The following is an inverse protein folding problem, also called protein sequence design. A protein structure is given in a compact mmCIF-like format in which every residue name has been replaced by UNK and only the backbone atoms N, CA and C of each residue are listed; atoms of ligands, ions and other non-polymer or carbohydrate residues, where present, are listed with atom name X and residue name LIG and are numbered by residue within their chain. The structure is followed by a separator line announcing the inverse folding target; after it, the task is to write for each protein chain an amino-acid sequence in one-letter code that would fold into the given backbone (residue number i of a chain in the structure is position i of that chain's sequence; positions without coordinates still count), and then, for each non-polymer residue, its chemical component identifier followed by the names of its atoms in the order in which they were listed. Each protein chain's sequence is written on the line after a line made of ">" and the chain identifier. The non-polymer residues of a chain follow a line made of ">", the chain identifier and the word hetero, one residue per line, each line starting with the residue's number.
data_IF_413212991358
#
_entry.id   IF_413212991358
#
_cell.length_a   1.000
_cell.length_b   1.000
_cell.length_c   1.000
_cell.angle_alpha   90.00
_cell.angle_beta   90.00
_cell.angle_gamma   90.00
#
_symmetry.space_group_name_H-M   'P 1'
#
loop_
_entity.id
_entity.type
_entity.pdbx_description
1 polymer ?
#
# COMPACT_ATOMS: atom_id res chain seq x y z
N UNK A 1 7.81 6.77 -19.70
CA UNK A 1 7.35 6.99 -18.03
C UNK A 1 6.00 7.94 -18.01
N UNK A 2 5.54 8.94 -18.82
CA UNK A 2 4.35 9.81 -18.54
C UNK A 2 3.11 9.29 -18.25
N UNK A 3 2.80 8.42 -19.51
CA UNK A 3 1.25 7.72 -18.86
C UNK A 3 0.55 7.10 -17.94
N UNK A 4 1.62 5.83 -17.32
CA UNK A 4 1.68 5.46 -16.05
C UNK A 4 2.09 6.29 -15.08
N UNK A 5 2.76 7.17 -15.01
CA UNK A 5 3.18 8.45 -13.84
C UNK A 5 1.70 9.59 -13.51
N UNK A 6 1.59 9.46 -15.28
CA UNK A 6 -0.01 10.29 -14.75
C UNK A 6 -1.49 9.76 -14.26
N UNK A 7 -1.55 8.11 -14.55
CA UNK A 7 -2.36 7.06 -13.82
C UNK A 7 -2.12 7.54 -12.39
N UNK A 8 -0.88 7.22 -12.14
CA UNK A 8 -0.80 7.03 -10.55
C UNK A 8 -1.16 8.58 -10.02
N UNK A 9 -0.43 9.59 -10.17
CA UNK A 9 -0.70 10.76 -10.08
C UNK A 9 -2.08 11.48 -9.90
N UNK A 10 -3.08 10.93 -10.93
CA UNK A 10 -4.53 10.98 -11.09
C UNK A 10 -5.19 10.12 -9.82
N UNK A 11 -4.63 8.86 -9.90
CA UNK A 11 -5.66 8.11 -8.46
C UNK A 11 -4.74 8.81 -7.00
N UNK A 12 -3.54 9.43 -6.84
CA UNK A 12 -3.03 9.71 -6.21
C UNK A 12 -4.07 11.03 -5.35
N UNK A 13 -4.47 11.83 -6.75
CA UNK A 13 -5.21 13.12 -6.30
C UNK A 13 -6.95 12.61 -5.95
N UNK A 14 -7.24 11.44 -6.83
CA UNK A 14 -8.48 11.12 -6.42
C UNK A 14 -8.87 10.65 -5.02
N UNK A 15 -8.54 10.02 -4.35
CA UNK A 15 -7.96 9.00 -3.18
C UNK A 15 -7.66 9.94 -1.84
N UNK A 16 -6.97 10.86 -1.95
CA UNK A 16 -6.31 11.56 -0.93
C UNK A 16 -7.96 12.03 -0.53
N UNK A 17 -8.74 12.60 -1.33
CA UNK A 17 -9.66 13.55 -0.77
C UNK A 17 -10.66 12.55 0.06
N UNK A 18 -10.89 11.59 -0.88
CA UNK A 18 -11.75 10.64 -0.88
C UNK A 18 -11.85 9.84 0.60
N UNK A 19 -9.98 9.54 1.28
CA UNK A 19 -9.98 8.75 2.21
C UNK A 19 -9.97 9.90 3.42
N UNK A 20 -10.02 11.32 3.22
CA UNK A 20 -10.23 11.95 4.15
C UNK A 20 -11.78 12.98 4.34
N UNK A 21 -12.41 12.21 3.01
CA UNK A 21 -14.61 12.53 3.66
C UNK A 21 -14.43 11.63 4.05
N UNK A 22 -13.98 10.22 3.82
CA UNK A 22 -14.86 9.00 4.72
C UNK A 22 -13.84 9.34 6.11
N UNK A 23 -13.16 9.96 6.22
CA UNK A 23 -11.95 9.56 7.90
C UNK A 23 -13.18 10.88 8.64
N UNK A 24 -13.26 12.00 7.52
CA UNK A 24 -14.30 12.77 8.52
C UNK A 24 -16.08 12.22 8.48
N UNK A 25 -16.30 11.68 7.48
CA UNK A 25 -17.82 11.12 7.59
C UNK A 25 -17.82 9.97 9.14
N UNK A 26 -16.60 9.11 9.39
CA UNK A 26 -16.53 7.59 10.21
C UNK A 26 -16.18 8.65 11.48
N UNK A 27 -15.72 9.96 11.22
CA UNK A 27 -15.13 10.29 12.88
C UNK A 27 -16.69 11.06 13.66
N UNK A 28 -17.28 11.98 12.19
CA UNK A 28 -18.89 12.20 12.96
C UNK A 28 -19.66 11.18 13.40
N UNK A 29 -19.85 10.02 12.61
CA UNK A 29 -20.53 8.50 12.93
C UNK A 29 -19.95 8.31 14.37
N UNK A 30 -18.80 8.15 14.61
CA UNK A 30 -17.94 8.17 16.17
C UNK A 30 -18.61 8.72 17.49
N UNK A 31 -18.47 10.38 16.69
CA UNK A 31 -18.76 10.99 17.32
C UNK A 31 -20.08 11.04 18.16
N UNK A 32 -21.12 10.72 17.29
CA UNK A 32 -22.86 10.73 17.53
C UNK A 32 -23.48 9.43 17.88
N UNK A 33 -22.31 8.17 18.04
CA UNK A 33 -22.72 7.14 18.89
C UNK A 33 -22.76 7.54 20.45
N UNK A 34 -23.36 6.59 21.23
CA UNK A 34 -23.62 6.54 22.22
C UNK A 34 -22.16 6.43 22.91
N UNK A 35 -21.71 6.74 23.89
CA UNK A 35 -20.29 6.69 23.82
C UNK A 35 -19.92 5.88 25.19
N UNK A 36 -18.89 5.40 25.35
CA UNK A 36 -18.41 5.66 26.57
C UNK A 36 -17.51 6.24 27.82
N UNK A 37 -18.24 6.19 29.33
CA UNK A 37 -18.48 7.37 30.44
C UNK A 37 -16.76 7.76 30.37
N UNK A 38 -15.68 7.46 29.64
CA UNK A 38 -14.33 7.56 29.51
C UNK A 38 -14.37 8.78 27.85
N UNK A 39 -13.70 10.16 28.52
CA UNK A 39 -12.94 10.72 26.94
C UNK A 39 -12.43 10.06 26.16
N UNK A 40 -11.17 9.35 26.76
CA UNK A 40 -10.17 8.42 25.85
C UNK A 40 -10.83 7.42 25.13
N UNK A 41 -12.14 6.63 25.84
CA UNK A 41 -13.15 5.76 24.96
C UNK A 41 -13.68 6.42 23.92
N UNK A 42 -14.30 7.66 23.88
CA UNK A 42 -14.89 8.25 23.15
C UNK A 42 -14.12 8.64 22.03
N UNK A 43 -12.65 9.23 22.26
CA UNK A 43 -11.70 9.68 21.14
C UNK A 43 -11.01 8.18 20.51
N UNK A 44 -10.83 7.32 21.37
CA UNK A 44 -10.68 6.06 20.29
C UNK A 44 -11.77 5.93 19.40
N UNK A 45 -12.51 5.92 20.05
CA UNK A 45 -14.25 5.33 18.84
C UNK A 45 -14.43 6.47 17.49
N UNK A 46 -14.12 7.67 17.94
CA UNK A 46 -14.31 8.89 16.86
C UNK A 46 -12.79 8.61 15.89
N UNK A 47 -11.68 8.01 16.30
CA UNK A 47 -10.24 7.72 15.59
C UNK A 47 -10.94 6.48 15.15
N UNK A 48 -11.29 5.22 15.50
CA UNK A 48 -11.49 3.93 15.12
C UNK A 48 -12.64 3.86 13.95
N UNK A 49 -13.30 4.48 13.99
CA UNK A 49 -14.90 4.92 12.79
C UNK A 49 -13.74 6.36 11.91
N UNK A 50 -13.32 7.06 11.86
CA UNK A 50 -12.74 7.65 10.90
C UNK A 50 -12.20 6.79 9.96
N UNK A 51 -10.84 6.15 11.19
CA UNK A 51 -10.00 4.86 10.12
C UNK A 51 -10.62 3.81 9.35
N UNK A 52 -11.66 3.46 9.72
CA UNK A 52 -12.36 2.41 9.49
C UNK A 52 -12.99 2.84 7.88
N UNK A 53 -14.34 3.85 8.03
CA UNK A 53 -14.53 4.58 7.09
C UNK A 53 -13.66 4.89 5.67
N UNK A 54 -12.84 5.84 6.28
CA UNK A 54 -11.73 6.60 5.58
C UNK A 54 -10.31 5.42 4.55
N UNK A 55 -10.38 4.30 5.20
CA UNK A 55 -9.28 3.52 5.18
C UNK A 55 -9.62 2.58 3.96
N UNK A 56 -11.13 2.30 4.06
CA UNK A 56 -11.78 1.29 3.71
C UNK A 56 -12.24 2.49 2.01
N UNK A 57 -12.65 3.19 2.18
CA UNK A 57 -12.73 4.55 0.66
C UNK A 57 -11.83 4.57 0.24
N UNK A 58 -10.63 4.73 1.26
CA UNK A 58 -9.47 5.25 0.12
C UNK A 58 -9.04 3.83 -0.42
N UNK A 59 -9.07 2.49 -0.16
CA UNK A 59 -8.57 1.22 -0.87
C UNK A 59 -9.28 0.99 -1.48
N UNK A 60 -10.83 1.43 -1.38
CA UNK A 60 -11.74 1.26 -2.80
C UNK A 60 -11.67 1.92 -3.99
N UNK A 61 -10.89 3.32 -3.73
CA UNK A 61 -10.76 4.07 -4.81
C UNK A 61 -9.54 3.85 -5.48
N UNK A 62 -8.53 3.05 -4.80
CA UNK A 62 -6.87 2.50 -5.32
C UNK A 62 -7.65 0.92 -6.35
N UNK A 63 -8.44 0.39 -5.67
CA UNK A 63 -8.38 -0.79 -6.61
C UNK A 63 -8.67 -0.26 -7.85
N UNK A 64 -9.12 0.62 -8.56
CA UNK A 64 -9.46 0.80 -10.12
C UNK A 64 -8.12 0.93 -10.36
N UNK A 65 -7.23 1.58 -10.02
CA UNK A 65 -5.86 2.08 -10.19
C UNK A 65 -4.80 1.22 -10.22
N UNK A 66 -5.29 0.03 -9.02
CA UNK A 66 -4.20 -1.48 -9.12
C UNK A 66 -4.78 -1.94 -10.62
N UNK A 67 -5.98 -2.44 -10.48
CA UNK A 67 -6.04 -3.07 -11.74
C UNK A 67 -5.70 -2.58 -13.21
N UNK A 68 -5.80 -1.21 -13.34
CA UNK A 68 -5.01 -0.70 -14.38
C UNK A 68 -3.54 -0.80 -15.05
N UNK A 69 -2.75 -0.71 -13.50
CA UNK A 69 -1.05 -0.79 -13.33
C UNK A 69 -0.88 -2.28 -13.65
N UNK A 70 -1.14 -2.84 -12.81
CA UNK A 70 -1.48 -4.20 -12.90
C UNK A 70 -0.84 -5.45 -14.16
N UNK A 71 -1.16 -5.27 -15.33
CA UNK A 71 -0.70 -5.65 -16.78
C UNK A 71 0.78 -4.86 -16.80
N UNK A 72 1.35 -3.96 -16.48
CA UNK A 72 2.39 -3.09 -16.29
C UNK A 72 3.49 -4.32 -15.91
N UNK A 73 3.10 -4.91 -14.62
CA UNK A 73 3.93 -5.49 -13.68
C UNK A 73 4.33 -7.46 -14.54
N UNK A 74 3.00 -7.55 -15.02
CA UNK A 74 2.74 -9.10 -15.50
C UNK A 74 3.38 -8.78 -17.17
N UNK A 75 3.19 -8.19 -17.87
CA UNK A 75 3.09 -8.15 -19.25
C UNK A 75 5.24 -8.11 -19.17
N UNK A 76 5.86 -7.90 -18.49
CA UNK A 76 7.62 -8.09 -19.04
C UNK A 76 8.26 -9.43 -18.86
N UNK A 77 7.33 -9.49 -17.69
CA UNK A 77 7.77 -10.98 -17.46
C UNK A 77 7.12 -12.01 -17.87
N UNK A 78 6.21 -12.25 -18.65
CA UNK A 78 5.28 -13.08 -19.42
C UNK A 78 6.24 -13.94 -20.36
N UNK A 79 5.87 -15.56 -20.05
CA UNK A 79 6.96 -16.24 -21.11
C UNK A 79 8.18 -16.51 -20.55
N UNK A 80 8.88 -16.12 -20.04
CA UNK A 80 10.14 -15.79 -18.70
C UNK A 80 10.19 -17.13 -18.33
N UNK A 81 11.19 -18.20 -17.85
CA UNK A 81 11.42 -19.25 -16.61
C UNK A 81 11.47 -18.79 -15.83
N UNK A 82 11.04 -19.51 -14.39
CA UNK A 82 10.96 -19.04 -13.35
C UNK A 82 12.66 -18.07 -12.58
N UNK A 83 13.77 -18.97 -13.15
CA UNK A 83 14.86 -18.83 -12.71
C UNK A 83 15.00 -17.02 -13.22
N UNK A 84 14.45 -17.07 -14.80
CA UNK A 84 15.00 -15.49 -15.17
C UNK A 84 13.66 -14.63 -14.80
N UNK A 85 12.55 -15.01 -13.95
CA UNK A 85 11.93 -14.17 -14.01
C UNK A 85 12.45 -13.76 -12.79
N UNK A 86 13.15 -14.78 -11.50
CA UNK A 86 13.40 -14.42 -10.19
C UNK A 86 14.87 -13.05 -10.41
N UNK A 87 16.05 -13.75 -11.33
CA UNK A 87 16.33 -13.27 -11.96
C UNK A 87 16.53 -11.35 -11.85
N UNK A 88 15.66 -11.23 -13.11
CA UNK A 88 14.93 -10.04 -13.42
C UNK A 88 14.17 -9.04 -12.17
N UNK A 89 13.74 -9.70 -10.79
CA UNK A 89 13.14 -9.14 -9.88
C UNK A 89 14.02 -8.55 -9.11
N UNK A 90 15.30 -9.64 -8.43
CA UNK A 90 16.44 -9.57 -7.84
C UNK A 90 17.22 -8.10 -8.23
N UNK A 91 17.65 -8.57 -9.82
CA UNK A 91 18.38 -7.07 -10.37
C UNK A 91 17.53 -5.53 -10.14
N UNK A 92 16.16 -5.73 -10.57
CA UNK A 92 15.64 -4.56 -10.31
C UNK A 92 15.75 -4.23 -8.67
N UNK A 93 15.40 -5.05 -8.04
CA UNK A 93 15.20 -4.81 -6.48
C UNK A 93 16.69 -4.21 -5.59
N UNK A 94 18.02 -5.05 -6.39
CA UNK A 94 19.07 -4.67 -6.09
C UNK A 94 19.69 -3.43 -6.51
N UNK A 95 18.84 -2.47 -7.85
CA UNK A 95 19.53 -2.06 -8.35
C UNK A 95 20.30 -1.70 -9.31
N UNK A 96 20.84 -2.77 -9.49
CA UNK A 96 21.83 -3.66 -10.46
C UNK A 96 21.78 -3.84 -11.85
N UNK A 97 22.43 -2.96 -12.82
CA UNK A 97 21.42 -3.61 -14.19
C UNK A 97 22.34 -4.93 -14.63
N UNK A 98 21.60 -5.41 -15.43
CA UNK A 98 21.40 -7.04 -16.26
C UNK A 98 22.94 -6.58 -17.28
N UNK A 99 23.78 -7.29 -17.15
CA UNK A 99 24.81 -7.25 -18.25
C UNK A 99 24.47 -8.82 -19.63
N UNK A 100 24.86 -8.45 -20.56
CA UNK A 100 24.89 -7.35 -21.06
C UNK A 100 23.54 -6.70 -21.05
N UNK A 101 23.48 -5.27 -21.51
CA UNK A 101 22.62 -4.40 -21.30
C UNK A 101 21.99 -4.59 -22.59
N UNK A 102 22.20 -4.94 -23.87
CA UNK A 102 21.68 -5.25 -25.16
C UNK A 102 20.49 -6.47 -24.57
N UNK A 103 20.73 -7.35 -24.15
CA UNK A 103 20.23 -8.53 -23.64
C UNK A 103 18.62 -8.16 -23.68
N UNK A 104 18.04 -9.11 -24.23
CA UNK A 104 16.18 -8.93 -24.10
C UNK A 104 15.67 -9.09 -22.30
N UNK A 105 16.82 -9.93 -21.87
CA UNK A 105 16.49 -10.04 -20.42
C UNK A 105 16.41 -8.38 -19.88
N UNK A 106 17.41 -7.92 -20.68
CA UNK A 106 17.91 -6.55 -19.44
C UNK A 106 17.02 -5.04 -20.32
N UNK A 107 16.34 -5.40 -21.56
CA UNK A 107 15.39 -4.63 -21.83
C UNK A 107 13.81 -4.80 -21.08
N UNK A 108 13.57 -6.11 -20.72
CA UNK A 108 12.21 -6.54 -20.19
C UNK A 108 12.55 -6.20 -18.61
N UNK A 109 13.43 -6.08 -18.09
CA UNK A 109 14.05 -5.45 -16.38
C UNK A 109 13.73 -4.06 -16.62
N UNK A 110 14.03 -3.44 -17.24
CA UNK A 110 13.74 -2.04 -17.45
C UNK A 110 12.36 -1.79 -17.41
N UNK A 111 11.50 -2.17 -18.39
CA UNK A 111 9.82 -2.42 -18.86
C UNK A 111 9.86 -2.71 -17.47
N UNK A 112 9.79 -4.08 -16.50
CA UNK A 112 9.36 -3.99 -15.42
C UNK A 112 10.15 -3.23 -14.11
N UNK A 113 10.90 -2.19 -14.13
CA UNK A 113 11.33 -1.60 -13.06
C UNK A 113 10.71 0.08 -13.74
N UNK A 114 10.15 -0.07 -15.07
CA UNK A 114 9.66 1.26 -15.53
C UNK A 114 7.79 0.87 -14.77
N UNK A 115 7.52 -0.12 -14.39
CA UNK A 115 5.55 -0.33 -13.78
C UNK A 115 6.34 -0.27 -12.25
N UNK A 116 7.08 -0.77 -11.69
CA UNK A 116 7.33 -1.62 -10.58
C UNK A 116 7.29 0.16 -9.92
N UNK A 117 8.18 1.25 -10.56
CA UNK A 117 8.00 2.74 -9.64
C UNK A 117 6.69 3.08 -9.51
N UNK A 118 6.11 2.97 -10.48
CA UNK A 118 4.55 3.38 -10.53
C UNK A 118 3.16 2.32 -9.33
N UNK A 119 3.30 1.07 -9.93
CA UNK A 119 2.86 0.06 -9.52
C UNK A 119 2.90 0.02 -7.57
N UNK A 120 4.10 -0.12 -7.08
CA UNK A 120 4.36 -0.57 -5.90
C UNK A 120 3.85 0.98 -5.02
N UNK A 121 4.28 2.03 -4.84
CA UNK A 121 3.51 2.76 -4.44
C UNK A 121 2.14 2.76 -4.00
N UNK A 122 1.64 2.53 -5.20
CA UNK A 122 -0.11 2.12 -5.38
C UNK A 122 -0.38 1.00 -4.39
N UNK A 123 0.55 -0.14 -4.79
CA UNK A 123 0.02 -1.15 -3.97
C UNK A 123 0.34 -0.83 -2.21
N UNK A 124 1.09 -0.08 -1.87
CA UNK A 124 1.40 -0.12 -0.39
C UNK A 124 0.47 1.04 -0.30
N UNK A 125 -0.12 2.00 -0.55
CA UNK A 125 -0.93 3.13 -0.47
C UNK A 125 -2.31 2.50 -0.36
N UNK A 126 -2.64 1.37 -1.60
CA UNK A 126 -3.73 0.47 -1.13
C UNK A 126 -3.53 -0.20 0.15
N UNK A 127 -2.78 -1.16 0.75
CA UNK A 127 -2.19 -2.04 1.66
C UNK A 127 -2.31 -1.17 3.27
N UNK A 128 -1.98 0.16 2.96
CA UNK A 128 -2.05 0.85 4.48
C UNK A 128 -3.12 1.03 4.68
N UNK A 129 -4.15 1.57 3.61
CA UNK A 129 -5.97 2.54 3.53
C UNK A 129 -6.02 0.88 4.07
N UNK A 130 -6.12 -0.18 3.73
CA UNK A 130 -6.60 -1.50 4.08
C UNK A 130 -6.59 -1.45 5.44
N UNK A 131 -5.22 -1.43 5.71
CA UNK A 131 -4.98 -2.17 7.34
C UNK A 131 -5.81 -1.52 8.65
N UNK A 132 -4.97 0.16 8.12
CA UNK A 132 -5.97 1.18 8.40
C UNK A 132 -7.73 1.09 8.43
N UNK A 133 -8.32 1.14 7.80
CA UNK A 133 -9.87 0.46 7.71
C UNK A 133 -10.24 -0.88 8.50
N UNK A 134 -9.25 -2.31 8.31
CA UNK A 134 -9.54 -3.30 9.43
C UNK A 134 -9.14 -2.85 10.56
N UNK A 135 -8.18 -2.43 10.95
CA UNK A 135 -8.07 -1.71 12.91
C UNK A 135 -8.77 -0.91 13.13
N UNK A 136 -9.52 -0.20 12.65
CA UNK A 136 -10.50 1.24 13.04
C UNK A 136 -10.93 0.95 14.13
N UNK A 137 -12.66 -0.27 13.33
CA UNK A 137 -12.88 -1.00 14.36
C UNK A 137 -12.33 -1.87 16.01
N UNK A 138 -11.08 -2.11 16.09
CA UNK A 138 -10.69 -2.65 17.25
C UNK A 138 -10.10 -1.69 17.79
N UNK A 139 -9.97 -0.10 17.51
CA UNK A 139 -8.99 1.16 18.29
C UNK A 139 -10.11 1.34 19.65
N UNK A 140 -11.17 1.19 19.54
CA UNK A 140 -11.94 1.67 20.90
C UNK A 140 -12.42 0.53 21.50
N UNK A 141 -11.56 -0.84 21.45
CA UNK A 141 -11.93 -1.97 21.85
C UNK A 141 -10.25 -2.30 23.00
N UNK A 142 -9.06 -1.80 22.58
CA UNK A 142 -8.51 -1.98 23.52
C UNK A 142 -8.09 -1.46 24.65
N UNK A 143 -9.11 -0.52 25.25
CA UNK A 143 -9.18 0.08 26.40
C UNK A 143 -10.70 -0.94 27.16
N UNK A 144 -11.21 -1.28 26.17
CA UNK A 144 -12.35 -2.39 26.68
C UNK A 144 -12.06 -3.50 27.46
N UNK A 145 -12.14 -3.60 28.81
CA UNK A 145 -11.77 -5.65 29.40
C UNK A 145 -12.97 -5.62 28.78
N UNK A 146 -13.27 -6.42 28.06
CA UNK A 146 -14.41 -7.58 27.32
C UNK A 146 -14.22 -8.58 28.04
N UNK A 147 -15.15 -8.85 28.61
CA UNK A 147 -15.03 -10.25 29.51
C UNK A 147 -14.40 -11.61 28.80
N UNK A 148 -15.14 -11.89 27.49
CA UNK A 148 -14.64 -12.88 27.13
C UNK A 148 -13.26 -13.12 25.54
N UNK A 149 -12.90 -11.87 25.70
CA UNK A 149 -11.78 -11.98 24.78
C UNK A 149 -11.14 -10.78 25.22
N UNK A 150 -11.01 -10.05 26.40
CA UNK A 150 -10.00 -8.59 26.47
C UNK A 150 -8.42 -8.34 25.42
N UNK A 151 -7.67 -9.63 25.11
CA UNK A 151 -6.36 -9.27 24.29
C UNK A 151 -6.71 -9.33 22.73
N UNK A 152 -7.44 -9.93 22.57
CA UNK A 152 -7.48 -10.01 20.96
C UNK A 152 -7.66 -8.60 20.11
N UNK A 153 -8.12 -7.50 20.17
CA UNK A 153 -8.12 -6.24 19.90
C UNK A 153 -6.63 -5.45 19.44
N UNK A 154 -6.28 -5.48 20.85
CA UNK A 154 -5.02 -5.76 21.09
C UNK A 154 -3.43 -6.14 20.53
N UNK A 155 -3.60 -7.83 20.15
CA UNK A 155 -2.92 -8.38 19.55
C UNK A 155 -3.07 -8.04 18.00
N UNK A 156 -4.28 -7.79 17.60
CA UNK A 156 -4.69 -7.78 16.30
C UNK A 156 -4.36 -6.27 15.80
N UNK A 157 -4.39 -5.29 16.77
CA UNK A 157 -3.81 -4.05 16.18
C UNK A 157 -2.20 -4.36 16.03
N UNK A 158 -1.70 -4.97 17.08
CA UNK A 158 0.29 -5.04 17.21
C UNK A 158 0.55 -6.08 15.98
N UNK A 159 -0.36 -6.79 15.54
CA UNK A 159 0.04 -7.61 14.55
C UNK A 159 0.08 -6.54 12.84
N UNK A 160 -1.03 -5.85 13.22
CA UNK A 160 -1.39 -4.99 12.15
C UNK A 160 -0.19 -4.37 11.56
N UNK A 161 0.05 -3.56 12.78
CA UNK A 161 1.23 -2.69 13.20
C UNK A 161 2.34 -3.37 12.65
N UNK A 162 2.79 -4.32 13.13
CA UNK A 162 3.92 -4.73 13.12
C UNK A 162 3.96 -5.43 11.43
N UNK A 163 2.79 -5.90 10.21
CA UNK A 163 2.38 -5.99 8.98
C UNK A 163 2.68 -5.01 8.26
N UNK A 164 1.83 -4.37 9.29
CA UNK A 164 2.59 -2.71 7.95
C UNK A 164 3.72 -2.05 8.22
N UNK A 165 4.06 -2.16 9.28
CA UNK A 165 5.73 -1.53 9.18
C UNK A 165 6.67 -2.42 8.33
N UNK A 166 6.81 -3.62 8.25
CA UNK A 166 7.46 -4.82 7.42
C UNK A 166 7.31 -4.66 5.77
N UNK A 167 5.97 -4.50 5.68
CA UNK A 167 5.73 -4.50 4.47
C UNK A 167 6.35 -2.99 3.71
N UNK A 168 6.14 -1.90 4.31
CA UNK A 168 6.46 -0.44 4.19
C UNK A 168 7.88 -0.70 3.85
N UNK A 169 8.35 -1.13 4.64
CA UNK A 169 10.21 -1.30 5.02
C UNK A 169 10.18 -2.36 3.88
N UNK A 170 10.00 -3.14 3.64
CA UNK A 170 10.30 -4.05 2.10
C UNK A 170 9.87 -3.48 1.10
N UNK A 171 8.40 -2.71 0.88
CA UNK A 171 8.47 -2.06 -0.17
C UNK A 171 9.04 -0.99 -0.62
N UNK A 172 9.38 0.23 0.26
CA UNK A 172 9.61 1.14 0.30
C UNK A 172 11.77 0.74 -0.01
N UNK A 173 12.14 -0.23 0.16
CA UNK A 173 13.32 -0.58 0.04
C UNK A 173 13.74 -0.83 -1.81
N UNK A 174 12.19 -1.83 -2.27
CA UNK A 174 12.11 -2.14 -3.70
C UNK A 174 12.21 -0.91 -4.51
N UNK A 175 10.90 -0.12 -3.91
CA UNK A 175 10.55 1.32 -4.59
C UNK A 175 12.40 1.95 -5.13
N UNK A 176 12.89 2.24 -3.86
CA UNK A 176 14.09 2.56 -4.12
C UNK A 176 15.45 2.40 -5.10
N UNK A 177 14.94 0.10 -4.97
CA UNK A 177 16.16 -0.01 -5.82
C UNK A 177 15.48 0.13 -7.64
N UNK A 178 14.21 -0.51 -7.93
CA UNK A 178 13.68 -0.10 -9.39
C UNK A 178 14.06 1.47 -9.61
N UNK A 179 14.14 2.25 -9.08
CA UNK A 179 14.43 3.92 -8.75
C UNK A 179 15.52 4.10 -9.32
N UNK A 180 16.51 3.15 -8.79
CA UNK A 180 18.18 2.94 -8.99
C UNK A 180 18.65 2.79 -10.21
N UNK A 181 17.79 1.08 -10.16
CA UNK A 181 18.10 0.81 -11.58
C UNK A 181 17.48 1.37 -13.22
N UNK A 182 16.67 2.21 -12.92
CA UNK A 182 16.08 3.03 -13.91
C UNK A 182 17.58 4.26 -14.62
N UNK A 183 17.97 4.73 -12.93
CA UNK A 183 19.21 5.82 -13.22
C UNK A 183 20.12 5.21 -13.47
N UNK A 184 20.51 3.98 -13.32
CA UNK A 184 21.85 3.08 -13.86
C UNK A 184 22.05 2.68 -14.93
N UNK A 185 20.42 2.55 -15.96
CA UNK A 185 20.29 2.35 -17.37
C UNK A 185 19.70 3.54 -18.26
N UNK A 186 19.48 4.48 -17.62
CA UNK A 186 19.21 5.46 -18.53
C UNK A 186 20.45 6.43 -18.59
N UNK A 187 21.39 5.83 -18.10
CA UNK A 187 22.49 6.77 -18.10
C UNK A 187 23.95 5.78 -19.02
N UNK A 188 23.51 5.08 -19.94
CA UNK A 188 24.18 4.03 -20.68
C UNK A 188 23.23 4.35 -22.35
#
# INVERSE_FOLDING_TARGET
>A
MGELDEIARRAWRRTIPIAIGGFVVGAVIGALLPGTDSALGRFLSVVGFGLCVGGLSGTFSLLTATFRVAPSLQGPLRGLGRADQQGVRRAVFSGQPIEPAGSELAHRAHDWARGSVVALPVALGQFLLLYAGIAGPQVPNVIRDDVWNPEFPRILIAALVVVATVFSVVLGRQIRGARRYLAATNDR
#
